data_IF_490286960135
#
_entry.id   IF_490286960135
#
_cell.length_a   1.000
_cell.length_b   1.000
_cell.length_c   1.000
_cell.angle_alpha   90.00
_cell.angle_beta   90.00
_cell.angle_gamma   90.00
#
_symmetry.space_group_name_H-M   'P 1'
#
loop_
_entity.id
_entity.type
_entity.pdbx_description
1 polymer ?
#
# COMPACT_ATOMS: atom_id res chain seq x y z
N UNK A 1 -21.73 3.34 32.70
CA UNK A 1 -20.55 3.21 32.25
C UNK A 1 -20.17 2.29 30.99
N UNK A 2 -21.45 2.15 29.99
CA UNK A 2 -21.11 0.80 29.13
C UNK A 2 -21.46 1.44 27.58
N UNK A 3 -21.43 2.88 27.57
CA UNK A 3 -21.51 3.29 26.21
C UNK A 3 -19.65 3.58 25.28
N UNK A 4 -19.03 3.48 26.31
CA UNK A 4 -17.83 3.29 24.95
C UNK A 4 -17.10 2.56 24.81
N UNK A 5 -17.83 1.22 24.76
CA UNK A 5 -17.06 -0.09 24.42
C UNK A 5 -18.34 0.05 22.60
N UNK A 6 -19.25 0.65 22.56
CA UNK A 6 -19.89 0.02 21.40
C UNK A 6 -19.65 1.09 20.10
N UNK A 7 -18.89 2.51 20.58
CA UNK A 7 -18.69 3.37 19.78
C UNK A 7 -17.00 3.12 19.14
N UNK A 8 -16.26 2.49 19.94
CA UNK A 8 -14.90 2.23 19.55
C UNK A 8 -15.50 0.71 18.49
N UNK A 9 -16.12 -0.22 18.77
CA UNK A 9 -15.93 -1.42 17.81
C UNK A 9 -16.89 -0.98 16.69
N UNK A 10 -17.74 0.00 16.96
CA UNK A 10 -18.13 0.62 15.57
C UNK A 10 -17.06 1.49 14.69
N UNK A 11 -16.05 2.15 15.04
CA UNK A 11 -15.15 2.49 14.27
C UNK A 11 -13.97 1.79 13.75
N UNK A 12 -13.90 0.93 14.46
CA UNK A 12 -12.96 -0.11 14.14
C UNK A 12 -13.51 -0.86 12.71
N UNK A 13 -14.92 -1.15 12.69
CA UNK A 13 -15.27 -2.11 12.04
C UNK A 13 -15.12 -1.06 10.57
N UNK A 14 -15.13 -0.03 10.70
CA UNK A 14 -15.60 1.17 9.54
C UNK A 14 -14.40 1.28 9.18
N UNK A 15 -13.36 1.60 9.41
CA UNK A 15 -11.88 1.50 8.73
C UNK A 15 -11.52 0.19 8.38
N UNK A 16 -12.05 -0.72 9.04
CA UNK A 16 -11.66 -2.26 7.93
C UNK A 16 -12.30 -2.39 7.03
N UNK A 17 -13.87 -2.47 6.80
CA UNK A 17 -14.24 -2.46 5.98
C UNK A 17 -14.10 -1.52 4.61
N UNK A 18 -13.72 -0.08 4.80
CA UNK A 18 -13.19 0.87 4.20
C UNK A 18 -11.59 0.19 3.20
N UNK A 19 -11.21 -0.46 4.38
CA UNK A 19 -9.83 -1.05 3.28
C UNK A 19 -10.05 -2.01 2.71
N UNK A 20 -10.89 -2.69 3.03
CA UNK A 20 -11.31 -4.15 1.86
C UNK A 20 -11.74 -3.95 0.98
N UNK A 21 -12.86 -2.52 0.83
CA UNK A 21 -13.60 -1.85 -0.41
C UNK A 21 -12.00 -1.07 -1.43
N UNK A 22 -11.15 -0.40 -0.47
CA UNK A 22 -9.94 0.37 -1.28
C UNK A 22 -9.68 -1.06 -2.20
N UNK A 23 -9.11 -1.72 -1.48
CA UNK A 23 -8.25 -3.76 -1.94
C UNK A 23 -8.95 -3.99 -2.98
N UNK A 24 -10.25 -4.27 -2.80
CA UNK A 24 -11.17 -4.51 -4.25
C UNK A 24 -11.09 -3.95 -4.97
N UNK A 25 -11.28 -2.66 -4.88
CA UNK A 25 -11.53 -1.34 -5.55
C UNK A 25 -9.75 -1.67 -6.78
N UNK A 26 -8.56 -1.51 -6.30
CA UNK A 26 -7.40 -1.64 -6.91
C UNK A 26 -6.76 -2.89 -7.37
N UNK A 27 -7.62 -3.71 -7.07
CA UNK A 27 -6.86 -4.97 -6.92
C UNK A 27 -6.16 -5.60 -8.20
N UNK A 28 -7.18 -4.72 -9.69
CA UNK A 28 -6.56 -5.29 -11.04
C UNK A 28 -5.41 -4.07 -11.21
N UNK A 29 -5.68 -3.06 -10.86
CA UNK A 29 -4.59 -2.24 -11.00
C UNK A 29 -3.47 -2.33 -10.81
N UNK A 30 -3.30 -2.86 -9.37
CA UNK A 30 -1.53 -3.13 -8.69
C UNK A 30 -1.34 -4.63 -9.38
N UNK A 31 -2.19 -5.72 -9.25
CA UNK A 31 -1.70 -6.49 -10.49
C UNK A 31 -1.14 -6.67 -11.56
N UNK A 32 -1.69 -5.23 -12.50
CA UNK A 32 -0.85 -4.93 -13.81
C UNK A 32 0.72 -4.25 -13.21
N UNK A 33 0.23 -3.25 -12.42
CA UNK A 33 1.26 -2.62 -12.13
C UNK A 33 2.44 -3.83 -11.30
N UNK A 34 1.94 -4.65 -10.89
CA UNK A 34 3.18 -5.99 -10.61
C UNK A 34 3.50 -7.12 -11.42
N UNK A 35 2.74 -7.39 -12.87
CA UNK A 35 2.43 -7.91 -13.81
C UNK A 35 2.55 -9.68 -12.99
N UNK A 36 1.61 -9.60 -11.88
CA UNK A 36 1.53 -10.52 -11.52
C UNK A 36 0.78 -10.69 -10.35
N UNK A 37 -0.29 -11.63 -9.69
CA UNK A 37 -1.57 -11.34 -8.09
C UNK A 37 -0.32 -11.22 -7.26
N UNK A 38 -1.15 -10.28 -6.34
CA UNK A 38 -0.61 -8.95 -5.63
C UNK A 38 -0.58 -10.41 -4.24
N UNK A 39 0.24 -10.88 -3.99
CA UNK A 39 0.58 -11.98 -2.40
C UNK A 39 0.38 -11.00 -1.45
N UNK A 40 -0.79 -10.96 -0.48
CA UNK A 40 -0.80 -10.10 0.84
C UNK A 40 -0.87 -8.90 0.38
N UNK A 41 -1.98 -8.61 -0.37
CA UNK A 41 -2.55 -6.88 -0.39
C UNK A 41 -3.27 -6.52 0.75
N UNK A 42 -2.49 -5.61 1.66
CA UNK A 42 -3.55 -5.26 2.43
C UNK A 42 -3.93 -4.03 2.38
N UNK A 43 -3.66 -2.88 1.45
CA UNK A 43 -4.23 -1.43 1.81
C UNK A 43 -3.15 -0.84 0.23
N UNK A 44 -3.82 0.31 0.05
CA UNK A 44 -3.32 1.12 -0.96
C UNK A 44 -3.41 2.08 0.42
N UNK A 45 -1.83 3.07 0.50
CA UNK A 45 -1.62 3.79 1.39
C UNK A 45 -1.25 5.00 0.95
N UNK A 46 -1.11 5.29 -0.51
CA UNK A 46 -0.61 6.18 -1.50
C UNK A 46 -0.98 6.37 -2.37
N UNK A 47 -1.54 7.72 -3.17
CA UNK A 47 -1.78 8.51 -4.25
C UNK A 47 -1.05 8.93 -4.98
N UNK A 48 -0.93 9.39 -6.60
CA UNK A 48 -0.47 9.83 -6.92
C UNK A 48 -1.75 11.28 -7.09
N UNK A 49 -1.21 12.53 -8.01
CA UNK A 49 -2.01 13.69 -8.35
C UNK A 49 -2.92 13.34 -9.20
N UNK A 50 -2.84 12.12 -9.87
CA UNK A 50 -4.55 11.75 -10.68
C UNK A 50 -5.31 10.79 -9.79
N UNK A 51 -5.07 10.69 -8.71
CA UNK A 51 -5.96 9.82 -7.52
C UNK A 51 -5.53 8.28 -8.06
N UNK A 52 -4.44 7.77 -8.50
CA UNK A 52 -3.75 6.43 -8.73
C UNK A 52 -3.23 5.89 -7.76
N UNK A 53 -3.60 4.27 -7.51
CA UNK A 53 -1.91 4.24 -6.30
C UNK A 53 -0.33 4.36 -6.50
N UNK A 54 -0.30 4.71 -5.69
CA UNK A 54 1.81 4.88 -5.77
C UNK A 54 1.90 3.99 -4.64
N UNK A 55 1.70 3.94 -3.36
CA UNK A 55 2.29 2.97 -2.64
C UNK A 55 1.24 1.76 -1.95
N UNK A 56 1.44 0.34 -2.05
CA UNK A 56 0.89 -0.41 -1.64
C UNK A 56 1.40 -1.16 -0.03
N UNK A 57 0.25 -1.03 0.89
CA UNK A 57 1.22 -2.21 2.10
C UNK A 57 0.64 -3.41 2.05
N UNK A 58 1.63 -4.48 1.99
CA UNK A 58 1.13 -6.17 2.24
C UNK A 58 1.67 -6.73 3.45
N UNK A 59 1.09 -7.84 3.60
CA UNK A 59 1.16 -8.87 4.89
C UNK A 59 2.90 -9.00 5.22
N UNK A 60 3.36 -8.67 6.86
CA UNK A 60 4.32 -9.31 7.01
C UNK A 60 4.45 -10.61 6.90
N UNK A 61 3.42 -11.46 6.88
CA UNK A 61 3.57 -12.87 6.58
C UNK A 61 2.81 -13.37 5.19
N UNK A 62 3.60 -13.73 4.76
CA UNK A 62 3.42 -14.38 3.12
C UNK A 62 3.75 -15.56 2.55
N UNK A 63 3.14 -16.41 2.72
CA UNK A 63 2.92 -17.97 2.47
C UNK A 63 3.63 -18.46 3.26
N UNK A 64 3.72 -18.18 4.75
CA UNK A 64 3.94 -19.05 5.76
C UNK A 64 5.77 -18.40 5.87
N UNK A 65 6.18 -17.41 5.39
CA UNK A 65 7.07 -17.38 5.33
C UNK A 65 7.22 -15.63 6.41
N UNK A 66 8.45 -14.98 6.66
CA UNK A 66 8.63 -13.48 7.48
C UNK A 66 8.65 -12.77 6.22
N UNK A 67 8.36 -11.83 5.95
CA UNK A 67 8.46 -11.10 4.56
C UNK A 67 8.82 -9.38 5.32
N UNK A 68 9.87 -8.52 5.18
CA UNK A 68 10.35 -7.67 5.87
C UNK A 68 9.86 -6.35 5.37
N UNK A 69 9.58 -6.49 4.05
CA UNK A 69 9.23 -5.21 3.14
C UNK A 69 7.53 -4.95 3.25
N UNK A 70 6.97 -4.38 4.23
CA UNK A 70 5.65 -3.94 4.20
C UNK A 70 5.05 -3.06 3.49
N UNK A 71 5.97 -2.55 2.85
CA UNK A 71 5.81 -1.33 1.89
C UNK A 71 6.22 -1.11 0.94
N UNK A 72 5.09 -1.17 -0.50
CA UNK A 72 6.09 -1.15 -1.61
C UNK A 72 5.28 0.02 -2.80
N UNK A 73 6.23 0.70 -3.66
CA UNK A 73 5.71 2.03 -4.97
C UNK A 73 5.67 0.97 -5.60
N UNK A 74 4.75 1.13 -6.45
CA UNK A 74 4.34 0.61 -7.83
C UNK A 74 4.45 1.48 -8.80
N UNK A 75 4.18 2.76 -8.33
CA UNK A 75 3.96 3.87 -9.78
C UNK A 75 5.57 3.86 -10.43
N UNK A 76 5.68 3.51 -11.97
CA UNK A 76 6.64 3.80 -12.59
C UNK A 76 7.45 4.68 -12.67
N UNK A 77 6.53 5.82 -12.87
CA UNK A 77 6.68 7.04 -13.08
C UNK A 77 7.66 7.79 -12.00
N UNK A 78 7.33 7.51 -10.56
CA UNK A 78 8.05 7.65 -9.42
C UNK A 78 9.06 6.96 -9.29
N UNK A 79 9.02 5.54 -9.56
CA UNK A 79 10.36 5.00 -9.44
C UNK A 79 11.40 5.54 -10.27
N UNK A 80 11.16 5.66 -11.61
CA UNK A 80 12.00 6.18 -13.01
C UNK A 80 12.94 7.46 -12.38
N UNK A 81 11.79 8.21 -11.51
CA UNK A 81 12.22 9.54 -10.49
C UNK A 81 13.07 9.47 -10.19
N UNK A 82 12.87 8.53 -8.83
CA UNK A 82 13.78 8.42 -8.04
C UNK A 82 14.83 7.68 -8.68
N UNK A 83 14.98 6.78 -9.76
CA UNK A 83 16.23 6.20 -10.14
C UNK A 83 17.32 6.71 -10.67
N UNK A 84 16.82 8.15 -11.09
CA UNK A 84 17.43 9.26 -12.08
C UNK A 84 18.13 9.85 -10.73
N UNK A 85 17.75 10.18 -9.57
CA UNK A 85 18.20 10.70 -8.67
C UNK A 85 19.03 10.26 -8.11
N UNK A 86 18.66 9.17 -7.76
CA UNK A 86 20.06 8.03 -7.49
C UNK A 86 21.18 7.93 -8.58
N UNK A 87 20.78 7.89 -9.73
CA UNK A 87 22.00 7.76 -10.75
C UNK A 87 22.90 9.48 -10.80
N UNK A 88 22.04 10.57 -10.39
CA UNK A 88 22.49 11.31 -10.44
C UNK A 88 23.54 11.46 -8.92
N UNK A 89 23.53 11.04 -8.35
CA UNK A 89 24.41 10.85 -7.11
C UNK A 89 24.18 12.03 -5.77
N UNK A 90 22.67 12.18 -5.99
CA UNK A 90 21.88 12.91 -5.17
C UNK A 90 22.22 12.02 -3.59
N UNK A 91 22.26 10.73 -3.35
CA UNK A 91 22.46 10.24 -2.18
C UNK A 91 23.99 10.59 -1.36
N UNK A 92 24.55 10.35 -2.19
CA UNK A 92 26.12 11.25 -1.74
C UNK A 92 26.35 12.44 -1.34
N UNK A 93 25.28 13.51 -1.52
CA UNK A 93 25.04 14.70 -1.85
C UNK A 93 24.63 14.70 -0.57
N UNK A 94 23.51 14.03 0.12
CA UNK A 94 23.00 14.55 1.39
C UNK A 94 24.28 13.81 2.54
#
# INVERSE_FOLDING_TARGET
MNDDNNRRESFDNECHDNRRERVARWHSFVSDCLGRDPRGLRDVVAFNSEGKPTVIQVSSVVGNKPFPTLYWLIDAALSLRIDRLEAAGWIARL
#
